data_IF_936806780174
#
_entry.id   IF_936806780174
#
_cell.length_a   1.000
_cell.length_b   1.000
_cell.length_c   1.000
_cell.angle_alpha   90.00
_cell.angle_beta   90.00
_cell.angle_gamma   90.00
#
_symmetry.space_group_name_H-M   'P 1'
#
loop_
_entity.id
_entity.type
_entity.pdbx_description
1 polymer ?
#
# COMPACT_ATOMS: atom_id res chain seq x y z
N UNK A 1 -65.80 -13.40 -4.82
CA UNK A 1 -64.67 -12.01 -5.17
C UNK A 1 -64.09 -11.41 -4.42
N UNK A 2 -62.36 -11.65 -3.97
CA UNK A 2 -61.95 -10.59 -3.34
C UNK A 2 -61.50 -9.66 -4.01
N UNK A 3 -60.94 -8.33 -3.51
CA UNK A 3 -60.60 -7.40 -4.40
C UNK A 3 -59.09 -7.60 -4.72
N UNK A 4 -59.00 -7.03 -6.06
CA UNK A 4 -57.76 -6.31 -6.49
C UNK A 4 -56.32 -5.61 -5.79
N UNK A 5 -55.37 -6.64 -5.89
CA UNK A 5 -54.26 -6.31 -5.35
C UNK A 5 -53.72 -4.71 -6.60
N UNK A 6 -53.66 -3.69 -5.88
CA UNK A 6 -52.71 -2.82 -6.45
C UNK A 6 -51.27 -3.12 -6.55
N UNK A 7 -50.64 -3.08 -7.80
CA UNK A 7 -49.38 -3.26 -7.76
C UNK A 7 -48.50 -1.53 -7.56
N UNK A 8 -47.42 -2.43 -6.64
CA UNK A 8 -46.25 -1.11 -6.27
C UNK A 8 -45.09 -1.06 -7.18
N UNK A 9 -44.96 -0.15 -7.26
CA UNK A 9 -43.97 0.94 -8.48
C UNK A 9 -42.44 0.11 -7.50
N UNK A 10 -41.89 0.33 -8.12
CA UNK A 10 -40.46 0.23 -7.29
C UNK A 10 -40.15 1.23 -7.01
N UNK A 11 -39.77 1.72 -5.38
CA UNK A 11 -38.97 2.85 -5.01
C UNK A 11 -38.10 2.49 -5.01
N UNK A 12 -37.73 4.19 -5.78
CA UNK A 12 -36.32 4.60 -5.93
C UNK A 12 -35.23 4.83 -4.76
N UNK A 13 -34.07 3.73 -4.50
CA UNK A 13 -33.33 3.37 -3.29
C UNK A 13 -33.09 4.60 -3.37
N UNK A 14 -32.96 5.05 -1.60
CA UNK A 14 -32.78 6.51 -1.15
C UNK A 14 -31.14 6.45 -0.69
N UNK A 15 -30.09 5.34 -0.87
CA UNK A 15 -28.91 4.90 -0.86
C UNK A 15 -27.59 5.61 -1.59
N UNK A 16 -28.14 6.64 -2.67
CA UNK A 16 -27.39 6.67 -3.72
C UNK A 16 -27.31 8.37 -4.05
N UNK A 17 -27.44 9.49 -2.96
CA UNK A 17 -27.34 10.62 -3.04
C UNK A 17 -25.67 11.08 -3.31
N UNK A 18 -25.02 11.68 -3.91
CA UNK A 18 -23.86 11.86 -3.91
C UNK A 18 -23.01 12.66 -3.11
N UNK A 19 -22.71 12.36 -1.59
CA UNK A 19 -22.08 13.16 -0.69
C UNK A 19 -20.81 13.82 -1.53
N UNK A 20 -21.68 15.33 -1.67
CA UNK A 20 -19.95 15.99 -2.27
C UNK A 20 -18.74 16.29 -1.23
N UNK A 21 -17.62 16.22 -2.22
CA UNK A 21 -16.65 16.08 -1.80
C UNK A 21 -16.68 17.91 -0.37
N UNK A 22 -16.63 17.46 0.65
CA UNK A 22 -15.82 18.21 1.68
C UNK A 22 -14.42 18.85 1.07
N UNK A 23 -14.66 20.04 0.38
CA UNK A 23 -13.51 20.97 -0.26
C UNK A 23 -13.54 21.43 1.58
N UNK A 24 -12.39 22.01 2.04
CA UNK A 24 -11.83 22.38 3.31
C UNK A 24 -12.63 24.16 3.49
N UNK A 25 -12.90 24.94 4.46
CA UNK A 25 -13.70 26.03 4.83
C UNK A 25 -13.14 26.87 3.79
N UNK A 26 -14.21 27.44 2.71
CA UNK A 26 -14.40 28.59 2.33
C UNK A 26 -14.51 29.86 2.89
N UNK A 27 -13.36 30.85 2.83
CA UNK A 27 -13.68 31.42 3.81
C UNK A 27 -14.19 32.50 2.77
N UNK A 28 -15.21 33.22 3.11
CA UNK A 28 -16.03 34.09 2.29
C UNK A 28 -14.98 35.36 2.75
N UNK A 29 -14.91 35.98 1.45
CA UNK A 29 -14.67 37.31 1.86
C UNK A 29 -15.10 38.78 1.91
N UNK A 30 -15.94 38.78 3.23
CA UNK A 30 -16.61 40.53 3.15
C UNK A 30 -15.37 41.08 4.94
N UNK A 31 -15.13 42.03 4.24
CA UNK A 31 -14.93 42.94 5.57
C UNK A 31 -13.30 43.57 5.83
N UNK A 32 -13.10 44.87 5.38
CA UNK A 32 -11.92 45.69 5.73
C UNK A 32 -11.93 46.02 6.85
N UNK A 33 -10.44 45.42 7.59
CA UNK A 33 -9.78 46.27 8.48
C UNK A 33 -8.22 45.73 8.54
N UNK A 34 -7.01 46.96 8.70
CA UNK A 34 -5.85 46.34 8.57
C UNK A 34 -4.78 45.53 9.43
N UNK A 35 -5.15 44.00 9.50
CA UNK A 35 -4.10 43.82 10.53
C UNK A 35 -3.88 42.30 9.25
N UNK A 36 -2.86 41.88 9.01
CA UNK A 36 -2.10 40.66 8.48
C UNK A 36 -2.41 39.87 9.30
N UNK A 37 -3.31 39.05 8.98
CA UNK A 37 -3.60 37.46 9.46
C UNK A 37 -2.97 36.69 8.51
N UNK A 38 -1.93 35.86 9.40
CA UNK A 38 -1.06 35.25 8.85
C UNK A 38 -1.97 33.98 8.90
N UNK A 39 -2.08 32.98 7.58
CA UNK A 39 -2.93 31.94 7.46
C UNK A 39 -2.13 31.08 7.46
N UNK A 40 -1.78 30.34 8.83
CA UNK A 40 -1.03 29.06 8.69
C UNK A 40 -1.57 28.02 8.23
N UNK A 41 -0.54 27.78 7.00
CA UNK A 41 -0.45 26.76 5.26
C UNK A 41 -1.66 25.84 5.97
N UNK A 42 -3.04 25.27 5.77
CA UNK A 42 -3.26 23.99 5.83
C UNK A 42 -2.53 22.67 6.58
N UNK A 43 -1.02 22.94 5.52
CA UNK A 43 -0.45 21.95 6.37
C UNK A 43 0.37 21.44 7.20
N UNK A 44 0.68 23.00 8.09
CA UNK A 44 1.03 22.81 9.43
C UNK A 44 -0.19 22.60 10.55
N UNK A 45 -1.23 21.84 10.25
CA UNK A 45 -2.26 22.14 11.11
C UNK A 45 -1.89 20.77 11.41
N UNK A 46 -1.52 20.74 12.09
CA UNK A 46 -1.62 19.27 13.14
C UNK A 46 -2.92 18.65 13.35
N UNK A 47 -3.64 17.83 12.61
CA UNK A 47 -4.83 17.18 13.20
C UNK A 47 -4.51 15.98 13.99
N UNK A 48 -4.79 15.62 15.01
CA UNK A 48 -4.70 14.31 15.66
C UNK A 48 -5.95 13.38 15.30
N UNK A 49 -5.45 12.33 14.50
CA UNK A 49 -6.14 11.78 14.45
C UNK A 49 -7.83 11.28 15.25
N UNK A 50 -8.83 11.53 15.20
CA UNK A 50 -10.14 11.24 15.77
C UNK A 50 -10.80 10.12 15.33
N UNK A 51 -12.26 10.10 16.42
CA UNK A 51 -13.55 9.23 15.42
C UNK A 51 -14.57 10.09 14.98
N UNK A 52 -14.33 11.55 14.62
CA UNK A 52 -15.17 12.23 13.90
C UNK A 52 -16.02 10.70 12.90
N UNK A 53 -15.14 10.26 11.75
CA UNK A 53 -15.70 10.50 10.62
C UNK A 53 -16.19 8.72 10.91
N UNK A 54 -15.47 7.93 11.54
CA UNK A 54 -16.20 6.46 12.33
C UNK A 54 -17.52 6.58 12.86
N UNK A 55 -17.39 8.38 13.83
CA UNK A 55 -19.22 8.31 14.64
C UNK A 55 -19.89 8.88 13.50
N UNK A 56 -19.89 9.10 12.29
CA UNK A 56 -20.56 9.33 11.59
C UNK A 56 -21.75 8.57 11.03
N UNK A 57 -20.23 7.22 10.60
CA UNK A 57 -21.07 6.11 10.19
C UNK A 57 -21.33 5.22 11.15
N UNK A 58 -21.04 5.07 12.54
CA UNK A 58 -21.71 4.04 13.20
C UNK A 58 -23.24 4.77 13.95
N UNK A 59 -23.82 6.35 13.73
CA UNK A 59 -24.61 7.13 13.48
C UNK A 59 -25.37 6.46 12.48
N UNK A 60 -25.08 6.13 11.40
CA UNK A 60 -25.90 5.36 10.39
C UNK A 60 -25.79 3.92 10.51
N UNK A 61 -25.88 3.56 11.32
CA UNK A 61 -26.01 2.28 12.08
C UNK A 61 -24.44 1.08 11.30
N UNK A 62 -23.75 1.45 10.87
CA UNK A 62 -22.84 0.73 10.37
C UNK A 62 -21.40 0.11 11.30
N UNK A 63 -21.11 -0.99 12.04
CA UNK A 63 -20.80 -1.46 13.32
C UNK A 63 -19.47 -1.61 13.11
N UNK A 64 -19.04 -2.17 11.87
CA UNK A 64 -17.28 -2.30 11.49
C UNK A 64 -16.70 -1.93 10.77
N UNK A 65 -16.84 -0.69 11.04
CA UNK A 65 -15.68 0.61 10.44
C UNK A 65 -14.36 0.15 10.32
N UNK A 66 -13.70 -0.42 9.07
CA UNK A 66 -12.36 -0.46 8.94
C UNK A 66 -11.98 0.75 8.33
N UNK A 67 -10.72 0.98 8.93
CA UNK A 67 -9.30 1.55 8.31
C UNK A 67 -8.16 1.19 7.56
N UNK A 68 -7.92 1.58 6.26
CA UNK A 68 -7.32 1.21 5.44
C UNK A 68 -6.54 2.36 4.97
N UNK A 69 -5.04 1.50 5.10
CA UNK A 69 -3.42 2.53 4.74
C UNK A 69 -2.80 1.56 4.06
N UNK A 70 -1.72 2.32 3.50
CA UNK A 70 -0.55 1.42 2.64
C UNK A 70 0.34 2.15 3.23
N UNK A 71 1.67 1.46 2.89
CA UNK A 71 2.94 1.67 3.05
C UNK A 71 4.73 1.23 1.79
N UNK A 72 4.86 1.60 1.79
CA UNK A 72 5.99 1.21 0.43
C UNK A 72 5.63 1.45 -1.07
N UNK A 73 4.74 2.21 -1.45
CA UNK A 73 4.18 2.38 -2.75
C UNK A 73 5.76 2.91 -3.85
N UNK A 74 6.45 4.12 -2.82
CA UNK A 74 7.78 4.94 -3.96
C UNK A 74 8.74 4.04 -3.46
N UNK A 75 9.19 2.99 -2.62
CA UNK A 75 9.97 2.31 -2.76
C UNK A 75 11.18 1.58 -3.67
N UNK A 76 12.11 1.57 -4.35
CA UNK A 76 12.81 0.90 -4.80
C UNK A 76 12.92 -0.78 -4.72
N UNK A 77 12.84 -1.56 -3.72
CA UNK A 77 12.58 -2.54 -2.86
C UNK A 77 11.71 -3.17 -2.14
N UNK A 78 11.33 -4.55 -1.99
CA UNK A 78 10.39 -5.05 -1.34
C UNK A 78 8.82 -4.57 -1.59
N UNK A 79 8.03 -5.29 -0.67
CA UNK A 79 6.24 -5.57 -1.03
C UNK A 79 6.15 -3.62 -1.25
N UNK A 80 5.10 -3.50 -1.49
CA UNK A 80 3.88 -2.90 -1.18
C UNK A 80 2.99 -3.55 -0.10
N UNK A 81 2.55 -2.77 1.02
CA UNK A 81 2.26 -3.22 2.33
C UNK A 81 0.59 -2.87 2.39
N UNK A 82 -0.71 -3.14 2.95
CA UNK A 82 -1.40 -2.52 3.75
C UNK A 82 -1.67 -2.99 4.79
N UNK A 83 -2.82 -2.17 5.64
CA UNK A 83 -3.11 -3.03 6.93
C UNK A 83 -4.57 -2.34 6.57
N UNK A 84 -5.42 -3.12 7.31
CA UNK A 84 -7.12 -3.17 7.78
C UNK A 84 -7.17 -3.39 9.05
N UNK A 85 -7.83 -1.82 10.30
CA UNK A 85 -7.96 -2.23 11.47
C UNK A 85 -9.28 -1.72 11.42
N UNK A 86 -9.99 -2.60 12.26
CA UNK A 86 -11.41 -1.98 13.28
C UNK A 86 -10.84 -1.89 14.25
N UNK A 87 -11.42 -0.75 14.96
CA UNK A 87 -11.25 -0.20 16.55
C UNK A 87 -12.70 -0.23 17.34
N UNK A 88 -12.19 -0.25 18.65
CA UNK A 88 -13.53 -0.13 19.48
C UNK A 88 -13.99 0.74 19.63
N UNK A 89 -15.36 1.65 19.53
CA UNK A 89 -15.73 2.84 19.71
C UNK A 89 -15.47 3.60 21.08
N UNK A 90 -14.75 2.80 21.79
CA UNK A 90 -14.59 3.17 23.01
C UNK A 90 -13.43 3.07 24.05
N UNK A 91 -12.39 2.80 22.45
CA UNK A 91 -11.32 2.81 22.49
C UNK A 91 -10.11 3.22 21.59
N UNK A 92 -9.29 4.43 21.79
CA UNK A 92 -8.11 4.82 20.70
C UNK A 92 -6.99 4.60 21.65
N UNK A 93 -6.09 4.49 20.43
CA UNK A 93 -4.62 4.29 21.14
C UNK A 93 -4.20 5.63 21.76
N UNK A 94 -3.44 5.99 22.69
CA UNK A 94 -2.97 7.22 23.36
C UNK A 94 -1.92 7.42 22.06
N UNK A 95 -1.08 8.24 22.00
CA UNK A 95 -0.46 9.41 21.12
C UNK A 95 -0.79 9.12 19.62
N UNK A 96 -1.59 8.54 19.04
CA UNK A 96 -2.24 8.20 17.79
C UNK A 96 -1.56 9.62 17.28
N UNK A 97 -1.11 8.69 15.95
CA UNK A 97 -0.42 10.42 14.70
C UNK A 97 -0.22 9.60 13.41
N UNK A 98 -0.03 10.32 12.77
CA UNK A 98 0.54 10.03 11.50
C UNK A 98 1.87 9.34 11.74
N UNK A 99 1.54 8.04 11.26
CA UNK A 99 3.12 7.20 11.31
C UNK A 99 4.62 7.28 11.31
N UNK A 100 4.67 8.54 10.18
CA UNK A 100 5.89 8.99 9.99
C UNK A 100 6.03 10.21 10.57
N UNK A 101 5.43 10.62 11.83
CA UNK A 101 5.91 11.50 12.81
C UNK A 101 6.05 10.91 14.12
N UNK A 102 6.10 9.79 14.13
CA UNK A 102 6.02 8.67 15.38
C UNK A 102 7.74 8.38 15.38
N UNK A 103 8.09 8.02 16.49
CA UNK A 103 9.97 7.68 16.61
C UNK A 103 9.64 6.21 16.76
N UNK A 104 10.38 4.90 15.51
CA UNK A 104 10.28 3.65 15.88
C UNK A 104 9.52 3.23 17.37
N UNK A 105 10.13 3.60 18.39
CA UNK A 105 9.79 3.03 19.49
C UNK A 105 8.46 3.35 20.08
N UNK A 106 7.85 4.36 19.68
CA UNK A 106 6.34 4.58 20.06
C UNK A 106 5.94 3.68 19.12
N UNK A 107 6.20 3.80 17.67
CA UNK A 107 5.41 3.10 16.65
C UNK A 107 5.23 1.59 17.05
N UNK A 108 6.34 0.91 17.60
CA UNK A 108 6.41 -0.45 17.94
C UNK A 108 5.24 -0.54 19.08
N UNK A 109 5.41 0.14 20.05
CA UNK A 109 4.37 0.36 21.14
C UNK A 109 3.23 0.10 20.80
N UNK A 110 2.78 1.29 20.00
CA UNK A 110 1.19 1.64 19.12
C UNK A 110 0.89 0.28 18.24
N UNK A 111 1.83 -0.32 17.40
CA UNK A 111 1.57 -1.58 17.05
C UNK A 111 0.72 -2.18 17.90
N UNK A 112 1.61 -2.79 18.96
CA UNK A 112 1.32 -4.09 19.80
C UNK A 112 -0.05 -3.82 20.54
N UNK A 113 -0.29 -2.25 21.20
CA UNK A 113 -1.42 -1.97 21.36
C UNK A 113 -2.82 -1.74 20.47
N UNK A 114 -2.41 -1.55 19.44
CA UNK A 114 -3.53 -1.84 18.20
C UNK A 114 -4.19 -3.54 18.14
N UNK A 115 -2.89 -4.23 18.12
CA UNK A 115 -3.29 -5.36 17.61
C UNK A 115 -3.40 -6.53 19.01
N UNK A 116 -3.54 -5.71 19.94
CA UNK A 116 -3.82 -6.57 21.06
C UNK A 116 -5.47 -5.70 21.23
N UNK A 117 -5.89 -4.95 21.40
CA UNK A 117 -6.89 -4.22 21.25
C UNK A 117 -7.84 -3.78 20.19
N UNK A 118 -7.62 -3.92 18.81
CA UNK A 118 -8.49 -3.79 17.82
C UNK A 118 -9.36 -5.10 17.34
N UNK A 119 -10.84 -4.43 17.19
CA UNK A 119 -11.52 -5.81 17.32
C UNK A 119 -11.67 -6.68 16.05
N UNK A 120 -10.12 -6.24 15.26
CA UNK A 120 -10.02 -6.75 14.36
C UNK A 120 -8.96 -6.29 13.53
N UNK A 121 -7.91 -7.14 13.25
CA UNK A 121 -6.65 -6.26 12.04
C UNK A 121 -6.00 -7.29 11.34
N UNK A 122 -5.31 -6.74 10.50
CA UNK A 122 -5.40 -7.28 8.97
C UNK A 122 -4.19 -7.11 8.47
N UNK A 123 -2.84 -7.47 8.25
CA UNK A 123 -1.61 -6.99 6.87
C UNK A 123 -1.84 -8.13 5.95
N UNK A 124 -1.67 -7.58 4.13
CA UNK A 124 -1.42 -7.50 3.45
C UNK A 124 -0.23 -7.19 2.63
N UNK A 125 1.01 -8.32 1.87
CA UNK A 125 1.89 -7.89 0.65
C UNK A 125 1.60 -8.01 -0.17
N UNK A 126 2.25 -7.28 -1.08
CA UNK A 126 2.02 -7.25 -2.82
C UNK A 126 3.55 -7.49 -3.17
N UNK A 127 4.10 -8.18 -3.74
CA UNK A 127 5.45 -8.95 -3.86
C UNK A 127 6.00 -7.56 -5.24
N UNK A 128 7.31 -7.19 -4.81
CA UNK A 128 7.89 -6.84 -6.37
C UNK A 128 7.86 -6.82 -7.60
N UNK A 129 7.89 -8.55 -7.99
CA UNK A 129 7.46 -9.27 -9.06
C UNK A 129 6.11 -9.07 -9.48
N UNK A 130 5.19 -8.89 -8.90
CA UNK A 130 3.75 -8.00 -8.69
C UNK A 130 3.54 -7.26 -9.13
N UNK A 131 4.14 -6.07 -8.49
CA UNK A 131 4.32 -5.17 -8.88
C UNK A 131 4.80 -4.56 -9.91
N UNK A 132 5.98 -5.18 -10.34
CA UNK A 132 6.59 -5.04 -11.74
C UNK A 132 5.26 -5.49 -13.02
N UNK A 133 4.85 -6.48 -12.89
CA UNK A 133 3.74 -7.25 -13.62
C UNK A 133 2.48 -6.14 -13.98
N UNK A 134 1.82 -5.55 -12.85
CA UNK A 134 0.56 -5.08 -12.76
C UNK A 134 0.62 -3.36 -12.64
N UNK A 135 1.90 -2.98 -12.15
CA UNK A 135 1.74 -1.80 -12.23
C UNK A 135 1.80 -0.98 -10.24
N UNK A 136 2.24 -0.21 -9.85
CA UNK A 136 2.12 -0.01 -8.39
C UNK A 136 1.05 0.67 -7.83
N UNK A 137 0.06 0.78 -8.87
CA UNK A 137 -1.23 1.66 -8.38
C UNK A 137 -2.35 0.06 -8.26
N UNK A 138 -1.96 -0.48 -9.11
CA UNK A 138 -2.87 -1.79 -9.06
C UNK A 138 -2.16 -3.10 -7.60
N UNK A 139 -1.17 -3.19 -7.95
CA UNK A 139 -0.59 -3.64 -6.40
C UNK A 139 -1.15 -3.12 -5.24
N UNK A 140 -1.13 -1.31 -5.39
CA UNK A 140 -1.49 -1.10 -3.93
C UNK A 140 -3.18 -1.20 -3.58
N UNK A 141 -4.04 -1.26 -4.80
CA UNK A 141 -5.37 -1.43 -4.47
C UNK A 141 -5.49 -3.14 -4.24
N UNK A 142 -4.87 -4.29 -4.91
CA UNK A 142 -5.10 -5.50 -4.18
C UNK A 142 -4.41 -5.58 -3.04
N UNK A 143 -3.09 -4.69 -2.46
CA UNK A 143 -3.00 -4.50 -1.34
C UNK A 143 -3.70 -4.65 -0.20
N UNK A 144 -4.35 -3.55 -0.56
CA UNK A 144 -5.86 -2.97 0.39
C UNK A 144 -6.96 -3.78 0.45
N UNK A 145 -6.96 -4.38 -0.50
CA UNK A 145 -8.30 -5.27 -0.69
C UNK A 145 -7.96 -6.43 -0.08
N UNK A 146 -7.33 -6.96 -0.36
CA UNK A 146 -6.84 -8.14 0.13
C UNK A 146 -6.33 -8.13 2.36
N UNK A 147 -5.91 -7.34 2.38
CA UNK A 147 -6.33 -7.00 4.13
C UNK A 147 -7.70 -6.47 3.95
N UNK A 148 -8.13 -5.74 3.71
CA UNK A 148 -9.80 -6.11 3.68
C UNK A 148 -10.38 -7.42 3.68
N UNK A 149 -10.08 -7.77 2.81
CA UNK A 149 -10.60 -9.53 3.08
C UNK A 149 -9.97 -10.32 4.16
N UNK A 150 -9.21 -10.10 4.70
CA UNK A 150 -8.58 -11.19 5.44
C UNK A 150 -8.73 -10.43 7.15
N UNK A 151 -9.90 -9.79 7.36
CA UNK A 151 -9.86 -9.69 8.66
C UNK A 151 -10.77 -10.40 9.23
N UNK A 152 -10.76 -10.98 10.46
CA UNK A 152 -11.26 -11.91 10.84
C UNK A 152 -13.04 -11.37 11.28
N UNK A 153 -13.26 -9.98 11.61
CA UNK A 153 -14.74 -9.48 11.33
C UNK A 153 -14.43 -8.96 9.90
N UNK A 154 -15.86 -9.35 8.99
CA UNK A 154 -15.90 -8.90 8.19
C UNK A 154 -16.73 -7.39 8.64
N UNK A 155 -15.76 -6.44 7.38
CA UNK A 155 -15.97 -4.88 7.95
C UNK A 155 -17.81 -4.70 6.61
N UNK A 156 -18.36 -3.44 7.57
CA UNK A 156 -19.27 -2.95 6.87
C UNK A 156 -19.46 -1.69 6.15
N UNK A 157 -18.01 -1.02 6.58
CA UNK A 157 -17.75 -0.12 5.60
C UNK A 157 -16.68 0.14 5.91
N UNK A 158 -15.96 0.64 5.19
CA UNK A 158 -14.69 1.02 5.05
C UNK A 158 -13.93 2.72 4.84
N UNK A 159 -12.80 3.01 5.78
CA UNK A 159 -12.40 4.34 5.59
C UNK A 159 -10.93 4.65 4.51
N UNK A 160 -10.81 4.92 3.66
CA UNK A 160 -9.94 5.31 2.94
C UNK A 160 -9.10 6.09 2.39
N UNK A 161 -8.08 6.58 2.39
CA UNK A 161 -7.14 7.39 1.72
C UNK A 161 -7.36 7.37 0.30
N UNK A 162 -7.69 8.35 -0.30
CA UNK A 162 -7.64 9.36 -1.45
C UNK A 162 -7.98 8.09 -2.58
N UNK A 163 -8.60 6.54 -2.41
CA UNK A 163 -8.70 5.51 -3.41
C UNK A 163 -9.79 4.72 -2.65
N UNK A 164 -10.58 4.47 -4.04
CA UNK A 164 -12.25 3.41 -3.48
C UNK A 164 -11.14 2.17 -4.31
N UNK A 165 -12.03 1.15 -3.24
CA UNK A 165 -11.63 -0.60 -3.71
C UNK A 165 -12.65 -1.63 -4.83
N UNK A 166 -12.82 -1.30 -5.70
CA UNK A 166 -13.85 -1.67 -6.59
C UNK A 166 -14.08 -3.04 -6.49
N UNK A 167 -13.81 -3.86 -6.02
CA UNK A 167 -14.06 -5.18 -5.81
C UNK A 167 -13.95 -5.72 -4.23
N UNK A 168 -14.61 -4.40 -3.50
CA UNK A 168 -15.35 -4.58 -2.19
C UNK A 168 -16.43 -3.67 -1.90
N UNK A 169 -17.35 -4.55 -1.95
CA UNK A 169 -18.63 -4.45 -2.10
C UNK A 169 -19.34 -4.08 -0.63
N UNK A 170 -18.45 -3.38 -0.21
CA UNK A 170 -19.37 -2.50 1.32
C UNK A 170 -19.26 -0.95 1.15
N UNK A 171 -19.57 -0.07 1.81
CA UNK A 171 -19.45 1.02 1.82
C UNK A 171 -18.05 1.85 2.23
N UNK A 172 -18.10 2.45 1.34
CA UNK A 172 -16.66 3.07 1.17
C UNK A 172 -16.95 4.78 1.42
N UNK A 173 -16.33 5.06 2.34
CA UNK A 173 -15.71 6.44 2.45
C UNK A 173 -14.44 7.08 2.27
N UNK A 174 -14.16 7.90 1.13
CA UNK A 174 -12.50 8.40 0.83
C UNK A 174 -12.93 9.59 1.42
N UNK A 175 -11.58 9.99 2.09
CA UNK A 175 -11.34 10.93 2.67
C UNK A 175 -9.65 11.55 1.77
N UNK A 176 -9.21 12.65 1.70
CA UNK A 176 -7.73 13.47 1.32
C UNK A 176 -7.30 13.17 2.70
N UNK A 177 -5.57 12.43 2.72
CA UNK A 177 -5.11 12.81 4.17
C UNK A 177 -5.95 12.16 5.57
N UNK A 178 -6.85 10.79 5.28
CA UNK A 178 -7.11 10.05 6.31
C UNK A 178 -6.60 9.52 7.21
N UNK A 179 -4.91 9.66 7.18
CA UNK A 179 -4.18 8.73 8.34
C UNK A 179 -4.33 10.22 9.57
N UNK A 180 -4.85 11.49 8.62
CA UNK A 180 -4.55 12.62 9.86
C UNK A 180 -5.85 12.83 10.32
N UNK A 181 -6.90 12.19 9.73
CA UNK A 181 -8.20 12.23 10.39
C UNK A 181 -9.22 11.38 10.97
N UNK A 182 -9.14 10.26 10.75
CA UNK A 182 -9.69 8.70 10.95
C UNK A 182 -8.78 8.09 12.06
N UNK A 183 -9.24 7.69 13.45
CA UNK A 183 -8.56 7.08 14.37
C UNK A 183 -7.77 5.60 13.85
N UNK A 184 -9.07 4.79 12.85
CA UNK A 184 -8.72 3.52 12.53
C UNK A 184 -8.04 3.24 11.16
N UNK A 185 -7.64 4.66 10.64
CA UNK A 185 -6.46 4.39 9.11
C UNK A 185 -5.52 4.89 9.79
N UNK A 186 -5.26 6.01 10.59
CA UNK A 186 -3.94 6.00 11.63
C UNK A 186 -3.46 5.23 12.06
N UNK A 187 -4.34 3.57 12.47
CA UNK A 187 -4.15 2.48 13.12
C UNK A 187 -3.89 1.89 12.27
N UNK A 188 -4.16 1.43 10.87
CA UNK A 188 -3.92 0.79 9.61
C UNK A 188 -2.48 1.01 8.96
N UNK A 189 -2.04 2.98 9.27
CA UNK A 189 -1.24 3.63 8.99
C UNK A 189 0.35 2.43 9.43
N UNK A 190 -0.15 2.82 11.22
CA UNK A 190 1.10 2.45 12.12
C UNK A 190 1.55 0.83 12.06
N UNK A 191 0.48 0.03 11.72
CA UNK A 191 0.18 -1.98 11.71
C UNK A 191 1.06 -1.54 10.70
N UNK A 192 0.63 -1.61 9.27
CA UNK A 192 1.30 -1.73 7.98
C UNK A 192 2.99 -1.13 8.04
N UNK A 193 3.33 -0.04 8.27
CA UNK A 193 4.58 0.78 8.91
C UNK A 193 5.27 -0.08 9.47
N UNK A 194 5.11 -0.58 10.88
CA UNK A 194 5.74 -2.26 11.66
C UNK A 194 5.76 -3.19 11.09
N UNK A 195 4.91 -3.70 10.46
CA UNK A 195 4.80 -5.02 9.41
C UNK A 195 6.26 -5.06 8.23
N UNK A 196 5.90 -4.21 7.63
CA UNK A 196 6.75 -3.99 6.36
C UNK A 196 8.47 -3.77 6.75
N UNK A 197 8.37 -2.80 7.97
CA UNK A 197 9.92 -2.01 8.54
C UNK A 197 10.52 -3.35 9.04
N UNK A 198 9.57 -4.61 9.72
CA UNK A 198 10.31 -5.67 10.04
C UNK A 198 10.91 -6.49 8.93
N UNK A 199 9.99 -6.57 8.22
CA UNK A 199 10.09 -7.57 7.18
C UNK A 199 11.83 -7.07 5.99
N UNK A 200 11.30 -5.53 5.91
CA UNK A 200 12.48 -4.96 5.39
C UNK A 200 13.84 -5.45 6.31
N UNK A 201 13.80 -5.89 7.57
CA UNK A 201 14.63 -5.76 8.17
C UNK A 201 15.44 -7.32 8.10
N UNK A 202 14.16 -8.14 7.91
CA UNK A 202 14.63 -9.77 7.78
C UNK A 202 15.61 -9.65 6.34
N UNK A 203 14.93 -8.75 5.14
CA UNK A 203 15.11 -8.66 3.79
C UNK A 203 16.61 -8.01 3.68
N UNK A 204 17.33 -7.03 4.92
CA UNK A 204 18.60 -6.88 4.67
C UNK A 204 19.80 -8.12 5.28
N UNK A 205 19.16 -9.13 5.77
CA UNK A 205 19.73 -10.43 6.17
C UNK A 205 20.44 -11.61 5.01
N UNK A 206 18.95 -11.04 4.60
CA UNK A 206 19.12 -12.21 3.03
C UNK A 206 19.98 -11.93 1.60
N UNK A 207 20.01 -10.17 1.73
CA UNK A 207 20.47 -9.37 0.64
C UNK A 207 21.02 -7.96 1.30
N UNK A 208 22.16 -8.95 1.71
CA UNK A 208 23.06 -7.67 2.24
C UNK A 208 24.02 -6.54 1.14
N UNK A 209 24.39 -5.15 1.79
CA UNK A 209 24.62 -4.25 1.19
C UNK A 209 23.77 -3.02 0.17
N UNK A 210 22.71 -3.60 0.43
CA UNK A 210 21.84 -2.63 0.05
C UNK A 210 21.18 -1.46 1.71
N UNK A 211 21.79 -1.78 2.46
CA UNK A 211 21.10 -1.21 3.74
C UNK A 211 19.59 -1.27 4.22
N UNK A 212 18.99 -2.30 3.81
CA UNK A 212 17.69 -2.10 3.33
C UNK A 212 17.18 -2.15 4.69
N UNK A 213 17.20 -2.80 6.24
CA UNK A 213 17.46 -2.26 7.86
C UNK A 213 17.43 -0.93 7.98
N UNK A 214 17.96 -0.19 7.07
CA UNK A 214 18.13 1.39 7.62
C UNK A 214 16.52 2.02 6.51
N UNK A 215 17.13 1.96 5.35
CA UNK A 215 16.44 2.43 4.98
C UNK A 215 15.20 1.91 3.60
N UNK A 216 14.93 0.98 4.50
CA UNK A 216 13.39 0.65 4.15
C UNK A 216 13.31 -0.02 3.23
N UNK A 217 14.34 -0.12 1.81
CA UNK A 217 14.08 -0.04 0.37
C UNK A 217 13.58 1.31 -0.38
N UNK A 218 13.75 2.18 0.18
CA UNK A 218 13.37 3.60 -0.25
C UNK A 218 14.77 3.96 -1.17
N UNK A 219 15.07 5.29 -2.07
CA UNK A 219 16.40 5.53 -2.91
C UNK A 219 17.05 6.05 -2.19
N UNK A 220 17.85 5.69 -0.65
CA UNK A 220 18.74 6.42 0.34
C UNK A 220 20.11 6.54 -1.02
N UNK A 221 20.64 7.26 -0.84
CA UNK A 221 22.19 7.33 -0.88
C UNK A 221 23.37 5.91 -0.86
N UNK A 222 22.67 5.29 -0.03
CA UNK A 222 23.50 3.83 0.11
C UNK A 222 22.76 3.04 -0.36
N UNK A 223 21.41 2.84 -0.39
CA UNK A 223 20.75 1.54 -1.05
C UNK A 223 21.03 1.92 -2.64
N UNK A 224 21.23 3.11 -3.35
CA UNK A 224 22.16 3.44 -4.75
C UNK A 224 23.16 3.06 -5.08
N UNK A 225 23.82 3.08 -4.01
CA UNK A 225 25.17 2.48 -4.03
C UNK A 225 25.27 1.17 -4.01
N UNK A 226 24.46 0.15 -2.99
CA UNK A 226 24.41 -0.78 -3.43
C UNK A 226 24.01 -1.64 -4.61
N UNK A 227 22.86 -0.59 -5.36
CA UNK A 227 22.42 -1.12 -6.48
C UNK A 227 23.73 -0.71 -7.86
N UNK A 228 24.07 0.23 -7.84
CA UNK A 228 25.48 0.48 -8.63
C UNK A 228 26.96 -0.65 -8.13
N UNK A 229 26.95 -1.21 -6.97
CA UNK A 229 27.89 -2.23 -6.91
C UNK A 229 27.21 -3.71 -7.10
N UNK A 230 26.40 -3.88 -6.46
CA UNK A 230 25.97 -5.66 -6.47
C UNK A 230 24.94 -5.67 -7.31
N UNK A 231 24.17 -4.51 -8.33
CA UNK A 231 23.21 -4.62 -8.87
C UNK A 231 21.94 -4.98 -8.50
N UNK A 232 21.36 -5.51 -9.02
CA UNK A 232 19.57 -5.65 -8.90
C UNK A 232 19.56 -7.17 -8.25
N UNK A 233 18.83 -7.08 -7.21
CA UNK A 233 18.43 -8.22 -6.28
C UNK A 233 16.77 -8.98 -6.53
N UNK A 234 16.75 -10.22 -5.93
CA UNK A 234 14.82 -10.41 -6.90
C UNK A 234 13.74 -10.01 -6.14
N UNK A 235 14.44 -8.43 -4.93
CA UNK A 235 13.23 -8.08 -4.41
C UNK A 235 13.02 -6.25 -5.21
N UNK A 236 13.84 -6.11 -5.52
CA UNK A 236 14.01 -5.09 -6.72
C UNK A 236 12.86 -4.45 -7.70
N UNK A 237 12.28 -3.70 -7.98
CA UNK A 237 11.05 -3.20 -8.62
C UNK A 237 11.75 -3.08 -9.86
N UNK A 238 12.18 -3.71 -11.01
CA UNK A 238 12.44 -3.42 -12.08
C UNK A 238 11.66 -2.53 -13.16
N UNK A 239 10.66 -2.07 -12.47
CA UNK A 239 9.46 -1.11 -13.57
C UNK A 239 9.72 0.26 -13.08
N UNK A 240 10.87 0.10 -11.81
CA UNK A 240 11.24 1.59 -11.02
C UNK A 240 12.01 2.22 -11.77
N UNK A 241 11.94 3.90 -12.11
CA UNK A 241 13.51 4.22 -12.80
C UNK A 241 14.71 3.89 -12.67
N UNK A 242 15.42 3.73 -11.33
CA UNK A 242 16.62 3.38 -10.92
C UNK A 242 17.22 1.74 -10.76
N UNK A 243 16.24 1.24 -10.89
CA UNK A 243 16.26 -0.19 -11.00
C UNK A 243 16.06 -0.72 -12.79
N UNK A 244 15.31 -0.02 -13.20
CA UNK A 244 15.13 -0.39 -15.21
C UNK A 244 16.08 0.04 -15.71
N UNK A 245 17.13 1.09 -15.30
CA UNK A 245 18.18 2.01 -15.86
C UNK A 245 19.10 0.72 -15.58
N UNK A 246 19.58 0.58 -14.39
CA UNK A 246 20.38 -0.70 -14.38
C UNK A 246 20.43 -1.97 -15.24
N UNK A 247 19.22 -2.07 -15.11
CA UNK A 247 18.81 -3.63 -15.71
C UNK A 247 19.09 -3.46 -17.24
N UNK A 248 18.86 -2.09 -18.01
CA UNK A 248 19.13 -2.29 -19.15
C UNK A 248 20.68 -2.19 -19.35
N UNK A 249 21.44 -1.21 -18.31
CA UNK A 249 23.07 -0.99 -18.41
C UNK A 249 23.64 -2.58 -18.58
N UNK A 250 23.26 -3.74 -17.61
CA UNK A 250 23.75 -5.37 -17.55
C UNK A 250 23.33 -5.81 -18.71
N UNK A 251 22.01 -5.52 -19.56
CA UNK A 251 22.10 -6.00 -20.99
C UNK A 251 22.42 -5.83 -22.02
N UNK A 252 23.41 -4.54 -21.91
CA UNK A 252 24.23 -4.14 -22.93
C UNK A 252 25.54 -4.51 -22.27
N UNK A 253 25.85 -4.24 -21.47
CA UNK A 253 27.24 -5.38 -20.87
C UNK A 253 26.84 -6.55 -21.28
N UNK A 254 26.27 -7.59 -20.80
CA UNK A 254 26.28 -8.88 -21.77
C UNK A 254 26.21 -8.97 -23.17
N UNK A 255 25.49 -8.37 -23.58
CA UNK A 255 25.87 -8.29 -25.38
C UNK A 255 27.13 -7.96 -25.85
N UNK A 256 27.90 -7.10 -25.18
CA UNK A 256 29.14 -6.36 -25.37
C UNK A 256 30.26 -7.69 -25.41
N UNK A 257 30.01 -8.12 -24.18
CA UNK A 257 30.93 -9.52 -23.90
C UNK A 257 30.54 -10.35 -24.67
N UNK A 258 29.21 -11.05 -25.15
CA UNK A 258 29.22 -11.96 -26.13
C UNK A 258 29.43 -11.90 -27.70
N UNK A 259 29.54 -10.96 -27.88
CA UNK A 259 30.64 -10.03 -29.45
C UNK A 259 31.72 -11.03 -29.70
N UNK A 260 31.95 -12.40 -30.39
CA UNK A 260 33.28 -12.82 -31.10
C UNK A 260 34.12 -11.43 -31.52
N UNK A 261 35.01 -11.40 -31.51
CA UNK A 261 36.17 -10.32 -31.98
C UNK A 261 35.76 -10.97 -33.93
N UNK A 262 35.49 -10.16 -34.75
CA UNK A 262 35.72 -10.10 -35.98
C UNK A 262 36.37 -10.79 -36.41
N UNK A 263 37.09 -11.89 -36.78
CA UNK A 263 38.05 -12.56 -37.23
C UNK A 263 37.73 -13.13 -38.74
N UNK A 264 38.45 -12.99 -39.52
CA UNK A 264 38.21 -13.24 -41.05
C UNK A 264 37.87 -14.59 -41.41
N UNK A 265 37.07 -15.15 -42.10
CA UNK A 265 36.90 -15.88 -43.18
C UNK A 265 37.78 -17.45 -42.88
N UNK A 266 37.26 -18.69 -42.32
CA UNK A 266 37.44 -19.79 -43.57
C UNK A 266 36.83 -20.76 -43.41
N UNK A 267 36.08 -20.86 -44.49
CA UNK A 267 35.23 -22.21 -44.22
C UNK A 267 35.79 -23.45 -43.88
N UNK A 268 35.03 -24.25 -43.08
CA UNK A 268 35.02 -25.82 -43.87
C UNK A 268 33.90 -26.49 -42.81
N UNK A 269 32.99 -27.36 -43.15
CA UNK A 269 32.15 -28.25 -42.96
C UNK A 269 32.35 -29.05 -42.26
N UNK A 270 31.63 -29.62 -41.29
CA UNK A 270 31.22 -30.78 -41.08
C UNK A 270 29.92 -30.93 -39.87
N UNK A 271 29.12 -32.16 -40.13
CA UNK A 271 27.66 -32.47 -40.04
C UNK A 271 28.07 -32.79 -37.74
N UNK A 272 27.34 -32.88 -37.38
CA UNK A 272 26.97 -33.47 -36.08
C UNK A 272 25.53 -33.07 -35.49
N UNK A 273 24.85 -33.53 -35.05
CA UNK A 273 23.85 -34.32 -33.99
C UNK A 273 23.27 -33.45 -33.27
N UNK A 274 22.37 -33.23 -33.20
CA UNK A 274 20.96 -32.78 -31.93
C UNK A 274 21.27 -33.83 -31.31
N UNK A 275 21.18 -33.59 -29.82
CA UNK A 275 21.31 -34.12 -28.66
C UNK A 275 19.91 -33.26 -28.22
N UNK A 276 18.86 -34.26 -27.65
CA UNK A 276 17.79 -33.44 -26.79
C UNK A 276 17.98 -33.11 -25.85
N UNK A 277 17.98 -32.55 -25.12
CA UNK A 277 17.87 -31.71 -23.59
C UNK A 277 16.75 -31.95 -23.06
N UNK A 278 16.32 -33.21 -21.91
CA UNK A 278 14.83 -32.80 -21.41
C UNK A 278 14.92 -31.58 -20.59
N UNK A 279 13.56 -31.26 -20.42
CA UNK A 279 12.93 -30.17 -20.01
C UNK A 279 12.96 -30.61 -18.11
N UNK A 280 13.19 -30.03 -17.57
CA UNK A 280 13.23 -30.90 -15.67
C UNK A 280 11.66 -29.78 -15.44
N UNK A 281 10.79 -30.76 -15.00
CA UNK A 281 9.64 -30.97 -14.33
C UNK A 281 9.39 -29.81 -13.09
N UNK A 282 8.92 -28.38 -13.60
CA UNK A 282 8.87 -27.82 -12.51
C UNK A 282 7.21 -27.71 -11.71
N UNK A 283 7.51 -27.82 -10.75
CA UNK A 283 6.77 -27.29 -9.47
C UNK A 283 5.55 -27.73 -9.00
N UNK A 284 5.68 -28.21 -7.52
CA UNK A 284 4.78 -28.30 -6.29
C UNK A 284 4.35 -27.09 -5.76
N UNK A 285 3.18 -27.05 -5.45
CA UNK A 285 2.62 -25.30 -4.91
C UNK A 285 3.55 -25.54 -3.37
N UNK A 286 4.26 -24.46 -3.19
CA UNK A 286 4.10 -24.18 -2.23
C UNK A 286 3.15 -23.82 -1.17
N UNK A 287 2.61 -24.68 -0.11
CA UNK A 287 1.97 -23.78 0.67
C UNK A 287 2.27 -22.06 1.99
N UNK A 288 0.99 -21.85 1.34
CA UNK A 288 1.29 -20.72 2.26
C UNK A 288 0.75 -20.82 3.86
N UNK A 289 1.81 -20.69 4.75
CA UNK A 289 1.66 -20.96 5.70
C UNK A 289 0.83 -19.07 6.53
N UNK A 290 -0.19 -19.88 7.29
CA UNK A 290 -1.37 -19.36 8.13
C UNK A 290 -1.00 -18.36 8.86
#
# INVERSE_FOLDING_TARGET
MPPARRSATPGEDPVLAPLGVRRGPTVSAAGAAGGRREVEPWHKVRLDPDFVEERVLWERGYRHVAGIDEVGRGCLAGPVTAAAVILPPDWKPSGLRDSKLLKPEERRRLDAEIRDRALAWSVAFVSAELIDRINILQATLLAQTLAAARLSIRPDALLLDAVILPEVPVYQRVLVSADRLCASVAAASVVAKVARDALMEEMDALYPGYDLASNKGYAAPEHRAGLEVLGLSPIHRISFAPCRDRQQMSLWENEAIGKPPCGDSAETGADAAAEEAEEPDLLEPVELLG
#
